data_IF_528727358259
#
_entry.id   IF_528727358259
#
_cell.length_a   1.000
_cell.length_b   1.000
_cell.length_c   1.000
_cell.angle_alpha   90.00
_cell.angle_beta   90.00
_cell.angle_gamma   90.00
#
_symmetry.space_group_name_H-M   'P 1'
#
loop_
_entity.id
_entity.type
_entity.pdbx_description
1 polymer ?
#
# COMPACT_ATOMS: atom_id res chain seq x y z
N UNK A 1 -33.21 -0.64 1.56
CA UNK A 1 -31.82 -1.12 1.15
C UNK A 1 -30.55 -0.89 1.54
N UNK A 2 -30.03 -1.10 2.57
CA UNK A 2 -28.74 0.14 3.00
C UNK A 2 -27.45 0.00 1.85
N UNK A 3 -27.03 0.24 0.91
CA UNK A 3 -25.90 -0.02 0.00
C UNK A 3 -24.66 0.03 0.89
N UNK A 4 -24.39 -1.68 1.18
CA UNK A 4 -22.69 -1.02 2.19
C UNK A 4 -22.43 -0.26 0.93
N UNK A 5 -21.47 0.55 1.51
CA UNK A 5 -20.24 1.49 0.77
C UNK A 5 -19.03 -0.11 0.15
N UNK A 6 -18.95 0.71 -1.32
CA UNK A 6 -17.41 -0.38 -1.72
C UNK A 6 -16.04 0.05 -0.51
N UNK A 7 -15.63 -1.14 -0.13
CA UNK A 7 -14.52 -1.14 0.49
C UNK A 7 -13.53 -0.63 -0.41
N UNK A 8 -12.61 0.95 -0.14
CA UNK A 8 -12.02 1.31 -0.81
C UNK A 8 -10.62 0.28 -1.14
N UNK A 9 -10.28 -0.27 -2.68
CA UNK A 9 -8.99 -0.92 -2.65
C UNK A 9 -7.98 -0.61 -1.84
N UNK A 10 -7.02 -1.52 -1.35
CA UNK A 10 -5.88 -1.51 -1.04
C UNK A 10 -4.52 -1.18 -1.73
N UNK A 11 -4.25 -0.04 -1.30
CA UNK A 11 -2.85 0.49 -2.23
C UNK A 11 -1.47 0.66 -1.54
N UNK A 12 -0.48 0.81 -2.38
CA UNK A 12 0.58 0.70 -1.73
C UNK A 12 0.56 1.92 -0.99
N UNK A 13 0.28 2.88 -1.70
CA UNK A 13 -0.02 4.47 -0.90
C UNK A 13 -0.92 4.18 0.76
N UNK A 14 -1.61 3.36 1.03
CA UNK A 14 -2.70 3.23 1.92
C UNK A 14 -2.26 2.82 2.71
N UNK A 15 -1.08 1.79 2.49
CA UNK A 15 -0.24 0.86 3.76
C UNK A 15 0.88 1.62 4.17
N UNK A 16 1.21 2.68 2.97
CA UNK A 16 2.34 3.58 3.43
C UNK A 16 2.06 4.29 4.61
N UNK A 17 0.60 4.92 4.16
CA UNK A 17 0.58 6.01 5.51
C UNK A 17 -0.22 4.85 6.85
N UNK A 18 -0.52 4.16 6.54
CA UNK A 18 -0.61 3.05 7.82
C UNK A 18 0.80 2.51 8.45
N UNK A 19 1.46 2.87 8.13
CA UNK A 19 3.05 2.48 8.61
C UNK A 19 3.26 4.07 9.60
N UNK A 20 3.14 4.75 8.44
CA UNK A 20 3.44 6.28 9.33
C UNK A 20 2.66 6.57 10.85
N UNK A 21 1.41 6.04 10.42
CA UNK A 21 0.06 6.33 11.71
C UNK A 21 1.08 5.41 12.52
N UNK A 22 1.39 3.88 12.17
CA UNK A 22 1.77 3.51 13.62
C UNK A 22 3.09 3.75 13.99
N UNK A 23 4.61 4.00 13.05
CA UNK A 23 5.24 4.76 13.40
C UNK A 23 5.18 5.75 14.38
N UNK A 24 4.03 6.55 14.18
CA UNK A 24 3.82 7.74 15.03
C UNK A 24 2.84 7.55 16.92
N UNK A 25 2.29 6.00 16.73
CA UNK A 25 2.01 5.59 17.59
C UNK A 25 3.24 5.14 18.62
N UNK A 26 4.09 4.09 17.64
CA UNK A 26 5.45 3.36 18.61
C UNK A 26 6.05 4.48 19.31
N UNK A 27 6.03 5.48 18.15
CA UNK A 27 7.29 7.00 18.86
C UNK A 27 7.00 7.52 20.20
N UNK A 28 5.65 7.87 20.61
CA UNK A 28 5.16 7.87 21.49
C UNK A 28 5.02 7.26 22.74
N UNK A 29 4.90 5.38 22.20
CA UNK A 29 4.91 4.41 23.27
C UNK A 29 6.07 4.37 24.05
N UNK A 30 5.81 3.99 25.28
CA UNK A 30 7.01 3.06 26.20
C UNK A 30 7.56 2.45 25.61
N UNK A 31 9.12 2.09 25.58
CA UNK A 31 9.70 1.34 25.00
C UNK A 31 9.09 -0.50 24.61
N UNK A 32 8.84 -0.98 25.85
CA UNK A 32 7.84 -2.20 26.44
C UNK A 32 7.06 -2.58 25.29
N UNK A 33 6.08 -1.34 25.37
CA UNK A 33 4.73 -1.15 24.86
C UNK A 33 5.20 -0.79 22.74
N UNK A 34 5.63 -0.25 22.19
CA UNK A 34 6.15 0.26 21.14
C UNK A 34 6.76 -1.35 20.56
N UNK A 35 7.18 -2.16 21.31
CA UNK A 35 6.96 -3.68 21.27
C UNK A 35 6.51 -4.63 20.41
N UNK A 36 5.32 -3.76 20.63
CA UNK A 36 3.58 -5.08 20.57
C UNK A 36 3.26 -4.40 19.14
N UNK A 37 3.79 -2.86 18.21
CA UNK A 37 3.63 -2.67 17.20
C UNK A 37 4.81 -3.56 16.49
N UNK A 38 5.68 -4.03 16.66
CA UNK A 38 6.74 -4.69 15.43
C UNK A 38 5.75 -5.83 14.76
N UNK A 39 5.01 -6.78 15.32
CA UNK A 39 4.32 -8.03 14.61
C UNK A 39 3.39 -7.13 13.09
N UNK A 40 2.98 -6.33 13.82
CA UNK A 40 2.05 -5.42 12.95
C UNK A 40 2.69 -4.75 11.77
N UNK A 41 3.98 -4.11 12.03
CA UNK A 41 4.73 -3.25 11.38
C UNK A 41 5.71 -4.16 10.08
N UNK A 42 6.35 -5.61 10.37
CA UNK A 42 6.65 -6.42 9.56
C UNK A 42 5.49 -6.96 8.98
N UNK A 43 4.15 -6.99 9.06
CA UNK A 43 3.68 -7.56 8.26
C UNK A 43 2.83 -6.53 7.17
N UNK A 44 3.05 -5.04 7.51
CA UNK A 44 2.77 -3.99 6.45
C UNK A 44 3.75 -4.00 5.59
N UNK A 45 5.13 -3.68 6.22
CA UNK A 45 6.33 -3.82 4.89
C UNK A 45 6.24 -4.97 4.45
N UNK A 46 5.88 -6.21 4.46
CA UNK A 46 5.51 -7.37 3.62
C UNK A 46 4.62 -6.92 2.56
N UNK A 47 3.55 -6.30 2.83
CA UNK A 47 2.23 -6.61 2.07
C UNK A 47 2.49 -5.12 1.35
N UNK A 48 3.09 -4.24 1.69
CA UNK A 48 4.04 -3.05 0.85
C UNK A 48 4.37 -3.60 0.10
N UNK A 49 5.57 -4.34 -0.25
CA UNK A 49 6.53 -4.79 -1.43
C UNK A 49 6.03 -5.53 -2.30
N UNK A 50 4.84 -6.36 -1.84
CA UNK A 50 3.79 -6.92 -2.63
C UNK A 50 2.88 -6.08 -3.78
N UNK A 51 2.78 -4.89 -2.69
CA UNK A 51 1.69 -4.18 -3.47
C UNK A 51 2.25 -3.51 -4.44
N UNK A 52 3.62 -2.71 -3.81
CA UNK A 52 4.20 -2.24 -5.16
C UNK A 52 4.45 -2.83 -6.84
N UNK A 53 4.71 -4.02 -6.49
CA UNK A 53 5.61 -4.98 -7.37
C UNK A 53 3.98 -5.28 -8.27
N UNK A 54 2.76 -5.71 -7.92
CA UNK A 54 1.67 -5.90 -8.16
C UNK A 54 1.67 -4.58 -9.18
N UNK A 55 1.31 -3.36 -8.28
CA UNK A 55 1.28 -2.26 -8.77
C UNK A 55 1.93 -1.35 -10.28
N UNK A 56 3.24 -1.97 -10.06
CA UNK A 56 4.23 -1.47 -10.97
C UNK A 56 4.42 -2.56 -12.06
N UNK A 57 3.70 -3.48 -12.21
CA UNK A 57 3.25 -4.71 -13.17
C UNK A 57 2.50 -3.87 -13.92
N UNK A 58 0.96 -3.66 -13.24
CA UNK A 58 0.05 -3.59 -14.09
C UNK A 58 0.05 -2.10 -14.53
N UNK A 59 1.02 -1.18 -14.18
CA UNK A 59 1.31 0.34 -14.96
C UNK A 59 2.15 0.20 -15.95
N UNK A 60 3.42 -1.05 -15.94
CA UNK A 60 3.78 -1.69 -17.27
C UNK A 60 2.76 -2.34 -18.55
N UNK A 61 2.25 -3.04 -17.90
CA UNK A 61 1.41 -3.17 -18.73
C UNK A 61 0.43 -2.72 -19.68
N UNK A 62 -0.39 -1.26 -19.07
CA UNK A 62 -1.05 -0.25 -19.52
C UNK A 62 -0.23 0.13 -20.50
N UNK A 63 0.32 0.85 -20.23
CA UNK A 63 1.83 1.55 -20.61
C UNK A 63 1.90 0.67 -22.12
N UNK A 64 2.71 -0.76 -21.67
CA UNK A 64 2.70 -1.04 -23.30
C UNK A 64 1.35 -1.22 -24.28
N UNK A 65 -0.09 -1.18 -23.99
CA UNK A 65 -0.99 -1.02 -24.57
C UNK A 65 -0.75 0.65 -25.45
N UNK A 66 -0.64 1.43 -24.22
CA UNK A 66 -0.91 3.09 -24.99
C UNK A 66 -0.02 3.37 -26.03
N UNK A 67 1.61 2.82 -25.69
CA UNK A 67 2.29 3.13 -26.91
C UNK A 67 2.46 2.14 -27.94
N UNK A 68 1.34 1.79 -27.57
CA UNK A 68 1.04 0.76 -29.16
C UNK A 68 0.59 1.45 -30.33
N UNK A 69 -1.09 2.17 -29.37
CA UNK A 69 -1.97 2.58 -29.41
C UNK A 69 -1.79 4.32 -30.27
N UNK A 70 -0.57 4.89 -30.18
CA UNK A 70 -0.27 5.76 -30.45
C UNK A 70 0.46 5.73 -31.79
N UNK A 71 0.04 6.06 -33.31
CA UNK A 71 1.07 6.14 -34.64
C UNK A 71 1.78 7.28 -34.60
N UNK A 72 3.17 6.33 -34.92
CA UNK A 72 3.89 7.36 -35.17
C UNK A 72 3.26 8.48 -36.10
N UNK A 73 3.15 9.37 -36.11
CA UNK A 73 2.88 11.06 -36.97
C UNK A 73 4.00 10.96 -37.50
#
# INVERSE_FOLDING_TARGET
>A
MSRHPKKKPMTAERVENALDILAGIMAKARKDEALLGVPLWTRLEGELEKLRDAEDVVAKAINRIRTREQPAT
#
